data_IF_585465943682
#
_entry.id   IF_585465943682
#
_cell.length_a   1.000
_cell.length_b   1.000
_cell.length_c   1.000
_cell.angle_alpha   90.00
_cell.angle_beta   90.00
_cell.angle_gamma   90.00
#
_symmetry.space_group_name_H-M   'P 1'
#
loop_
_entity.id
_entity.type
_entity.pdbx_description
1 polymer ?
#
# COMPACT_ATOMS: atom_id res chain seq x y z
N UNK A 1 -65.57 29.93 -18.57
CA UNK A 1 -63.92 29.96 -18.59
C UNK A 1 -64.09 30.84 -19.72
N UNK A 2 -62.93 31.99 -19.77
CA UNK A 2 -62.54 32.88 -20.96
C UNK A 2 -61.99 31.81 -21.83
N UNK A 3 -61.92 32.82 -23.11
CA UNK A 3 -61.13 32.21 -24.62
C UNK A 3 -59.49 32.06 -24.30
N UNK A 4 -58.89 32.96 -23.64
CA UNK A 4 -57.15 32.90 -23.18
C UNK A 4 -57.02 32.09 -22.13
N UNK A 5 -57.78 32.01 -21.42
CA UNK A 5 -57.54 31.11 -20.34
C UNK A 5 -57.48 29.51 -21.25
N UNK A 6 -58.30 29.17 -22.02
CA UNK A 6 -58.06 27.49 -22.70
C UNK A 6 -56.70 27.72 -23.88
N UNK A 7 -56.30 28.64 -24.09
CA UNK A 7 -55.21 28.57 -25.16
C UNK A 7 -54.15 28.63 -24.37
N UNK A 8 -54.18 29.48 -23.18
CA UNK A 8 -52.81 29.29 -22.33
C UNK A 8 -52.86 27.65 -21.22
N UNK A 9 -53.91 27.17 -21.45
CA UNK A 9 -54.22 25.80 -20.90
C UNK A 9 -53.09 25.00 -21.65
N UNK A 10 -53.80 25.19 -22.74
CA UNK A 10 -53.45 23.88 -23.72
C UNK A 10 -52.16 24.30 -24.43
N UNK A 11 -51.43 25.47 -24.46
CA UNK A 11 -49.88 25.96 -24.80
C UNK A 11 -49.10 25.25 -23.37
N UNK A 12 -49.82 25.37 -22.50
CA UNK A 12 -48.53 24.97 -20.72
C UNK A 12 -48.62 23.41 -20.56
N UNK A 13 -49.84 23.04 -21.41
CA UNK A 13 -49.45 21.55 -21.81
C UNK A 13 -48.54 20.73 -22.48
N UNK A 14 -48.51 21.47 -23.67
CA UNK A 14 -47.48 21.19 -25.01
C UNK A 14 -46.50 21.28 -24.47
N UNK A 15 -45.78 22.49 -23.56
CA UNK A 15 -44.47 23.01 -23.35
C UNK A 15 -44.35 22.07 -22.37
N UNK A 16 -45.09 21.76 -21.29
CA UNK A 16 -45.05 20.67 -20.04
C UNK A 16 -44.50 19.30 -20.45
N UNK A 17 -45.44 18.91 -21.82
CA UNK A 17 -44.70 17.46 -22.41
C UNK A 17 -43.52 17.96 -22.98
N UNK A 18 -43.37 19.23 -23.79
CA UNK A 18 -42.15 18.99 -24.24
C UNK A 18 -41.22 18.70 -23.28
N UNK A 19 -41.25 19.83 -22.27
CA UNK A 19 -39.97 19.58 -21.64
C UNK A 19 -39.25 18.25 -20.87
N UNK A 20 -41.00 17.56 -20.43
CA UNK A 20 -41.04 16.20 -19.60
C UNK A 20 -39.84 15.30 -20.65
N UNK A 21 -40.41 15.38 -22.06
CA UNK A 21 -39.80 15.09 -23.73
C UNK A 21 -38.15 14.42 -23.26
N UNK A 22 -37.59 16.19 -23.33
CA UNK A 22 -35.98 16.44 -23.32
C UNK A 22 -35.96 16.03 -22.03
N UNK A 23 -36.29 16.17 -20.83
CA UNK A 23 -36.00 15.90 -19.83
C UNK A 23 -35.35 14.26 -19.42
N UNK A 24 -36.57 13.40 -20.10
CA UNK A 24 -36.16 11.76 -20.10
C UNK A 24 -35.03 11.69 -21.08
N UNK A 25 -35.05 12.52 -22.22
CA UNK A 25 -33.99 12.08 -22.88
C UNK A 25 -32.32 12.18 -22.69
N UNK A 26 -32.31 13.17 -22.19
CA UNK A 26 -31.30 13.97 -21.15
C UNK A 26 -30.89 13.18 -20.37
N UNK A 27 -31.86 12.56 -19.05
CA UNK A 27 -31.89 11.87 -18.18
C UNK A 27 -31.12 10.31 -18.31
N UNK A 28 -31.64 9.73 -19.66
CA UNK A 28 -31.19 8.52 -20.33
C UNK A 28 -29.62 8.31 -20.95
N UNK A 29 -29.36 9.76 -21.50
CA UNK A 29 -28.04 9.86 -22.30
C UNK A 29 -27.25 10.04 -20.93
N UNK A 30 -27.71 11.09 -20.36
CA UNK A 30 -26.28 11.13 -18.81
C UNK A 30 -26.40 9.92 -18.27
N UNK A 31 -27.40 9.07 -17.86
CA UNK A 31 -27.72 7.56 -17.09
C UNK A 31 -26.26 6.72 -18.02
N UNK A 32 -26.09 6.36 -19.50
CA UNK A 32 -25.86 5.71 -20.02
C UNK A 32 -23.74 6.31 -20.11
N UNK A 33 -23.41 7.64 -20.04
CA UNK A 33 -22.80 9.10 -19.90
C UNK A 33 -22.08 8.26 -18.66
N UNK A 34 -22.83 8.22 -17.66
CA UNK A 34 -22.46 7.88 -16.44
C UNK A 34 -21.98 6.34 -16.29
N UNK A 35 -22.29 5.76 -16.86
CA UNK A 35 -22.41 4.46 -16.41
C UNK A 35 -20.97 3.82 -17.05
N UNK A 36 -20.74 4.10 -18.24
CA UNK A 36 -19.75 4.39 -19.37
C UNK A 36 -18.06 4.69 -18.46
N UNK A 37 -18.44 6.07 -18.20
CA UNK A 37 -17.19 6.74 -17.35
C UNK A 37 -17.25 6.07 -15.56
N UNK A 38 -18.06 5.36 -15.03
CA UNK A 38 -17.78 4.45 -14.12
C UNK A 38 -17.02 3.03 -14.01
N UNK A 39 -17.52 2.10 -15.53
CA UNK A 39 -16.81 1.05 -15.90
C UNK A 39 -15.76 1.51 -16.16
N UNK A 40 -14.96 2.59 -17.08
CA UNK A 40 -13.94 3.47 -17.58
C UNK A 40 -13.03 3.72 -16.25
N UNK A 41 -13.47 4.51 -15.43
CA UNK A 41 -12.56 5.41 -14.17
C UNK A 41 -12.76 3.70 -13.23
N UNK A 42 -13.43 2.83 -13.35
CA UNK A 42 -13.46 1.91 -11.85
C UNK A 42 -12.29 1.38 -12.30
N UNK A 43 -12.00 0.43 -13.57
CA UNK A 43 -10.43 -0.16 -14.15
C UNK A 43 -9.68 0.75 -13.68
N UNK A 44 -9.09 2.13 -14.19
CA UNK A 44 -8.16 2.79 -13.85
C UNK A 44 -7.82 3.04 -12.31
N UNK A 45 -8.80 3.00 -11.54
CA UNK A 45 -8.83 3.54 -10.19
C UNK A 45 -8.46 2.00 -9.29
N UNK A 46 -9.11 0.96 -10.02
CA UNK A 46 -8.43 -0.18 -9.14
C UNK A 46 -7.19 -0.30 -9.52
N UNK A 47 -6.64 -0.40 -10.42
CA UNK A 47 -5.28 -0.16 -11.03
C UNK A 47 -4.35 0.44 -10.17
N UNK A 48 -4.59 2.08 -10.10
CA UNK A 48 -4.02 2.50 -9.90
C UNK A 48 -3.89 2.37 -8.35
N UNK A 49 -4.51 1.80 -7.56
CA UNK A 49 -4.53 1.24 -6.14
C UNK A 49 -3.59 -0.12 -6.04
N UNK A 50 -4.16 -0.65 -7.23
CA UNK A 50 -2.84 -1.94 -7.14
C UNK A 50 -1.69 -1.79 -7.35
N UNK A 51 -1.62 -0.49 -8.07
CA UNK A 51 0.41 0.01 -8.02
C UNK A 51 0.93 0.54 -7.08
N UNK A 52 -0.03 1.42 -6.16
CA UNK A 52 0.53 1.89 -4.55
C UNK A 52 0.88 0.95 -3.55
N UNK A 53 -0.42 -0.42 -3.53
CA UNK A 53 0.34 -1.29 -3.22
C UNK A 53 1.53 -2.53 -3.18
N UNK A 54 1.49 -2.43 -4.58
CA UNK A 54 2.75 -2.90 -5.25
C UNK A 54 3.85 -1.65 -4.90
N UNK A 55 3.99 -0.71 -5.37
CA UNK A 55 5.30 -0.01 -4.97
C UNK A 55 5.61 -0.49 -3.69
N UNK A 56 4.40 -0.42 -2.31
CA UNK A 56 4.49 -0.38 -0.57
C UNK A 56 5.50 -1.82 -0.67
N UNK A 57 4.93 -2.44 -1.17
CA UNK A 57 5.44 -3.98 -0.76
C UNK A 57 6.87 -4.46 -1.91
N UNK A 58 7.42 -3.51 -2.92
CA UNK A 58 8.52 -3.76 -3.61
C UNK A 58 9.39 -3.11 -3.15
N UNK A 59 8.54 -1.53 -2.12
CA UNK A 59 10.07 -1.25 -1.95
C UNK A 59 10.56 -2.30 -0.20
N UNK A 60 9.51 -2.92 0.36
CA UNK A 60 10.30 -3.29 1.12
C UNK A 60 10.89 -4.87 0.85
N UNK A 61 10.31 -5.21 -0.67
CA UNK A 61 11.34 -6.50 -0.98
C UNK A 61 12.79 -6.09 -1.56
N UNK A 62 13.00 -4.93 -1.95
CA UNK A 62 14.31 -4.54 -2.51
C UNK A 62 15.04 -4.53 -1.10
N UNK A 63 14.55 -3.47 0.17
CA UNK A 63 15.82 -3.80 1.08
C UNK A 63 15.94 -4.83 1.77
N UNK A 64 15.09 -6.02 1.43
CA UNK A 64 15.40 -7.19 1.76
C UNK A 64 16.48 -8.23 0.91
N UNK A 65 16.25 -8.12 -0.53
CA UNK A 65 17.06 -8.63 -1.45
C UNK A 65 18.22 -7.85 -1.42
N UNK A 66 18.14 -6.40 -0.81
CA UNK A 66 19.61 -5.58 -0.91
C UNK A 66 20.16 -5.99 0.53
N UNK A 67 19.82 -6.66 1.50
CA UNK A 67 20.38 -7.13 2.88
C UNK A 67 20.89 -8.50 2.74
N UNK A 68 20.30 -9.51 1.64
CA UNK A 68 20.45 -10.80 1.46
C UNK A 68 21.56 -10.88 0.49
N UNK A 69 21.45 -9.77 -0.63
CA UNK A 69 22.71 -9.84 -1.47
C UNK A 69 24.22 -10.20 -1.18
N UNK A 70 24.71 -8.84 -0.26
CA UNK A 70 26.08 -9.66 0.58
C UNK A 70 26.38 -10.25 1.28
N UNK A 71 25.35 -10.91 2.13
CA UNK A 71 25.57 -11.70 2.90
C UNK A 71 25.45 -13.45 2.28
N UNK A 72 24.83 -13.10 1.07
CA UNK A 72 25.30 -14.62 0.72
C UNK A 72 26.95 -15.15 -0.19
N UNK A 73 27.67 -14.12 0.12
CA UNK A 73 28.98 -14.32 0.05
C UNK A 73 29.92 -13.88 0.93
N UNK A 74 29.64 -13.37 1.60
CA UNK A 74 30.11 -12.58 2.93
C UNK A 74 29.34 -12.87 4.04
N UNK A 75 30.58 -13.05 5.59
CA UNK A 75 29.77 -13.18 6.72
C UNK A 75 30.76 -12.03 7.39
N UNK A 76 29.93 -10.70 7.48
CA UNK A 76 30.92 -9.78 8.07
C UNK A 76 30.76 -9.65 9.56
N UNK A 77 31.45 -8.87 10.28
CA UNK A 77 30.92 -8.81 12.17
C UNK A 77 29.87 -8.69 12.30
N UNK A 78 29.27 -9.89 13.33
CA UNK A 78 27.57 -9.89 14.01
C UNK A 78 27.11 -8.70 14.30
N UNK A 79 27.71 -7.67 14.85
CA UNK A 79 27.76 -6.10 15.34
C UNK A 79 27.65 -5.42 14.26
N UNK A 80 28.43 -5.40 13.23
CA UNK A 80 28.23 -4.37 12.11
C UNK A 80 26.81 -4.51 11.31
N UNK A 81 26.27 -6.08 11.41
CA UNK A 81 24.99 -6.22 10.79
C UNK A 81 24.23 -5.77 11.86
N UNK A 82 24.48 -6.07 13.00
CA UNK A 82 23.22 -5.38 13.99
C UNK A 82 23.07 -4.14 13.78
N UNK A 83 24.15 -3.15 13.50
CA UNK A 83 23.98 -2.04 13.44
C UNK A 83 23.40 -1.45 12.15
N UNK A 84 23.76 -2.08 10.82
CA UNK A 84 23.23 -1.91 9.61
C UNK A 84 21.49 -2.14 9.33
N UNK A 85 20.65 -3.25 10.27
CA UNK A 85 19.74 -3.51 10.53
C UNK A 85 18.74 -2.26 11.38
N UNK A 86 19.51 -1.65 11.92
CA UNK A 86 18.50 -0.27 12.66
C UNK A 86 19.11 0.57 12.06
N UNK A 87 20.10 0.80 11.29
CA UNK A 87 20.42 2.38 10.47
C UNK A 87 18.88 1.99 9.18
N UNK A 88 18.33 0.54 8.75
CA UNK A 88 17.77 0.37 8.14
C UNK A 88 15.97 0.64 8.35
N UNK A 89 15.95 0.35 10.00
CA UNK A 89 14.73 0.50 10.44
C UNK A 89 14.76 2.33 11.13
N UNK A 90 15.72 2.35 11.50
CA UNK A 90 15.83 4.18 11.51
C UNK A 90 15.19 5.02 10.14
N UNK A 91 15.88 4.82 8.87
CA UNK A 91 16.22 5.26 7.72
C UNK A 91 14.37 5.24 7.15
N UNK A 92 13.88 4.03 7.59
CA UNK A 92 12.92 3.41 7.15
C UNK A 92 11.73 3.68 8.09
N UNK A 93 10.96 4.68 8.43
CA UNK A 93 9.79 5.30 9.18
C UNK A 93 8.58 4.05 8.94
N UNK A 94 8.29 3.37 7.55
CA UNK A 94 7.14 2.56 7.46
C UNK A 94 7.30 0.94 7.37
N UNK A 95 8.81 0.73 7.71
CA UNK A 95 9.04 -0.33 8.20
C UNK A 95 9.04 -1.10 9.67
N UNK A 96 8.16 -1.72 10.48
CA UNK A 96 7.97 -2.31 11.69
C UNK A 96 8.89 -2.68 12.37
N UNK A 97 9.62 -3.70 11.28
CA UNK A 97 10.97 -4.47 11.79
C UNK A 97 11.68 -4.82 10.53
N UNK A 98 12.69 -5.02 10.81
CA UNK A 98 13.94 -6.31 9.82
C UNK A 98 14.48 -6.95 10.94
N UNK A 99 14.78 -8.12 10.60
CA UNK A 99 15.04 -9.50 11.10
C UNK A 99 16.07 -10.56 10.32
N UNK A 100 16.80 -11.61 10.65
CA UNK A 100 17.75 -12.00 10.37
C UNK A 100 17.88 -13.50 10.90
N UNK A 101 17.30 -14.48 10.10
CA UNK A 101 18.13 -15.76 10.71
C UNK A 101 18.33 -16.98 10.03
N UNK A 102 19.91 -16.96 10.64
CA UNK A 102 21.08 -18.33 10.13
C UNK A 102 20.56 -20.02 10.58
N UNK A 103 20.87 -20.71 9.91
CA UNK A 103 20.85 -21.75 10.72
C UNK A 103 22.10 -21.80 11.73
N UNK A 104 22.12 -22.87 12.68
CA UNK A 104 23.33 -23.73 13.72
C UNK A 104 24.55 -23.46 12.89
N UNK A 105 25.44 -22.40 13.25
CA UNK A 105 27.00 -22.36 12.91
C UNK A 105 26.50 -21.71 11.26
N UNK A 106 25.84 -21.71 10.78
CA UNK A 106 26.02 -21.43 8.90
C UNK A 106 26.61 -19.62 8.56
N UNK A 107 26.63 -18.82 9.98
CA UNK A 107 27.01 -17.43 10.06
C UNK A 107 28.14 -16.94 9.72
N UNK A 108 29.27 -18.02 10.77
CA UNK A 108 30.29 -17.50 10.76
C UNK A 108 31.12 -18.71 11.67
N UNK A 109 30.21 -19.66 11.93
CA UNK A 109 30.78 -20.68 12.76
C UNK A 109 31.15 -20.79 14.32
N UNK A 110 30.64 -19.37 14.82
CA UNK A 110 31.17 -19.35 16.42
C UNK A 110 29.78 -19.50 17.51
N UNK A 111 28.42 -19.98 16.98
CA UNK A 111 27.49 -19.58 17.91
C UNK A 111 28.29 -20.21 19.16
N UNK A 112 29.06 -20.94 19.78
CA UNK A 112 28.99 -21.57 20.82
C UNK A 112 29.60 -20.43 21.71
N UNK A 113 30.20 -19.30 21.09
CA UNK A 113 30.66 -17.57 21.95
C UNK A 113 29.48 -17.09 22.10
N UNK A 114 28.07 -17.26 21.54
CA UNK A 114 27.27 -15.93 21.49
C UNK A 114 25.86 -17.09 22.46
N UNK A 115 26.31 -17.44 23.35
CA UNK A 115 25.37 -18.44 24.07
C UNK A 115 24.22 -17.03 24.43
N UNK A 116 22.81 -17.01 24.50
CA UNK A 116 22.42 -15.94 25.35
C UNK A 116 23.05 -14.82 25.32
N UNK A 117 23.63 -14.37 24.24
CA UNK A 117 24.00 -13.32 23.97
C UNK A 117 22.88 -12.17 23.18
N UNK A 118 23.43 -10.79 23.73
CA UNK A 118 22.21 -9.75 22.88
C UNK A 118 21.90 -10.25 21.49
N UNK A 119 20.64 -10.34 21.16
CA UNK A 119 20.02 -10.60 19.15
C UNK A 119 21.06 -12.21 18.83
N UNK A 120 20.62 -13.07 19.74
CA UNK A 120 21.25 -14.55 19.97
C UNK A 120 20.25 -15.27 20.61
N UNK A 121 19.86 -16.29 20.30
CA UNK A 121 19.03 -17.76 21.12
C UNK A 121 19.98 -18.43 21.90
N UNK A 122 19.29 -19.30 22.89
CA UNK A 122 20.30 -19.82 23.93
C UNK A 122 21.09 -20.81 23.60
N UNK A 123 20.57 -21.12 22.23
CA UNK A 123 22.51 -21.68 21.42
C UNK A 123 23.44 -21.00 20.76
N UNK A 124 23.04 -19.65 20.71
CA UNK A 124 24.15 -18.75 20.16
C UNK A 124 24.03 -18.82 18.82
N UNK A 125 23.05 -18.97 17.91
CA UNK A 125 22.92 -18.64 17.00
C UNK A 125 22.24 -17.23 16.62
N UNK A 126 22.94 -16.75 15.17
CA UNK A 126 22.66 -15.12 15.09
C UNK A 126 21.35 -15.11 14.68
N UNK A 127 20.37 -14.18 15.83
CA UNK A 127 18.93 -14.05 14.98
C UNK A 127 18.94 -12.74 15.29
N UNK A 128 19.23 -11.49 14.68
CA UNK A 128 18.94 -10.52 15.26
C UNK A 128 17.75 -9.74 15.00
N UNK A 129 16.81 -8.93 15.64
CA UNK A 129 15.26 -8.55 15.57
C UNK A 129 15.51 -7.00 15.98
N UNK A 130 15.49 -5.90 14.98
CA UNK A 130 15.29 -5.00 15.15
C UNK A 130 14.09 -4.33 14.73
N UNK A 131 13.12 -3.82 15.85
CA UNK A 131 11.80 -3.14 15.13
C UNK A 131 11.73 -1.65 15.45
N UNK A 132 10.72 -0.71 15.10
CA UNK A 132 10.67 0.53 15.77
C UNK A 132 9.73 0.48 17.32
N UNK A 133 10.24 1.19 18.33
CA UNK A 133 9.98 1.39 19.27
C UNK A 133 8.87 2.23 19.08
N UNK A 134 7.62 2.53 19.49
CA UNK A 134 6.47 4.12 18.68
C UNK A 134 6.72 5.01 19.42
N UNK A 135 8.66 5.12 20.78
CA UNK A 135 8.58 6.26 21.00
C UNK A 135 10.03 6.43 20.68
N UNK A 136 9.69 7.43 19.77
CA UNK A 136 11.20 7.87 19.06
C UNK A 136 12.12 8.11 20.01
N UNK A 137 13.03 7.77 20.14
CA UNK A 137 14.42 8.54 21.16
C UNK A 137 14.48 7.52 22.19
N UNK A 138 13.79 6.05 22.31
CA UNK A 138 14.65 5.65 23.12
C UNK A 138 15.52 4.42 22.29
N UNK A 139 17.02 4.49 22.33
CA UNK A 139 17.65 3.33 21.83
C UNK A 139 18.06 2.24 23.20
#
# INVERSE_FOLDING_TARGET
MSIRFRISLYLSIVLFLGFSFLAVVNSVISYDNLKSEVENNSAITSERWSLEVKDTLDSAMFYARGFRSPLIFTSPPRESIIVSIKEVIERNPNFFALWLVFETNLYDGKDSQYKNAFAHDSTGRFIPYVFQSGEKGKH
#
